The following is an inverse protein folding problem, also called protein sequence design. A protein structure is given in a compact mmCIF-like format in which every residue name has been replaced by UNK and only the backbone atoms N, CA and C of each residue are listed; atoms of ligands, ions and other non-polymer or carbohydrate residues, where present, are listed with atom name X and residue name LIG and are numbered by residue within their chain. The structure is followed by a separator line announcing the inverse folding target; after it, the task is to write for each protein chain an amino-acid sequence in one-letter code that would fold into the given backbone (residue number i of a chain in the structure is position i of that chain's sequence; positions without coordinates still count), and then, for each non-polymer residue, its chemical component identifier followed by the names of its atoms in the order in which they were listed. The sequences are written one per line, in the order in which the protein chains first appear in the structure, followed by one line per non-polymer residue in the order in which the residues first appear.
data_IF_448108794870
#
_entry.id   IF_448108794870
#
_cell.length_a   1.000
_cell.length_b   1.000
_cell.length_c   1.000
_cell.angle_alpha   90.00
_cell.angle_beta   90.00
_cell.angle_gamma   90.00
#
_symmetry.space_group_name_H-M   'P 1'
#
loop_
_entity.id
_entity.type
_entity.pdbx_description
1 polymer ?
#
# COMPACT_ATOMS: atom_id res chain seq x y z
N UNK A 1 -34.84 10.87 10.68
CA UNK A 1 -34.17 11.46 11.79
C UNK A 1 -33.25 10.24 10.84
N UNK A 2 -34.28 8.88 10.68
CA UNK A 2 -33.06 7.64 10.25
C UNK A 2 -32.05 8.00 9.21
N UNK A 3 -32.46 8.91 8.11
CA UNK A 3 -31.34 8.73 7.15
C UNK A 3 -30.24 9.31 7.50
N UNK A 4 -30.25 10.33 8.48
CA UNK A 4 -28.71 11.07 8.88
C UNK A 4 -27.99 9.86 10.04
N UNK A 5 -28.70 8.80 10.31
CA UNK A 5 -28.02 7.61 11.09
C UNK A 5 -26.91 6.62 10.26
N UNK A 6 -27.72 6.78 8.60
CA UNK A 6 -26.73 5.94 8.36
C UNK A 6 -25.44 6.22 7.63
N UNK A 7 -25.42 7.72 7.07
CA UNK A 7 -24.46 8.24 6.82
C UNK A 7 -23.41 8.15 7.54
N UNK A 8 -23.81 8.36 8.96
CA UNK A 8 -23.50 8.83 10.18
C UNK A 8 -22.03 6.96 9.84
N UNK A 9 -22.44 6.01 9.72
CA UNK A 9 -22.12 4.95 10.23
C UNK A 9 -20.90 4.69 8.90
N UNK A 10 -21.15 5.55 7.91
CA UNK A 10 -20.15 4.86 6.77
C UNK A 10 -19.06 5.68 7.02
N UNK A 11 -19.17 6.43 7.50
CA UNK A 11 -17.41 7.12 8.47
C UNK A 11 -16.34 6.28 8.83
N UNK A 12 -16.23 4.93 8.37
CA UNK A 12 -15.26 4.88 9.62
C UNK A 12 -14.90 3.01 8.05
N UNK A 13 -15.47 3.40 6.50
CA UNK A 13 -15.19 2.35 6.02
C UNK A 13 -13.40 2.98 5.34
N UNK A 14 -12.81 2.56 5.43
CA UNK A 14 -11.34 2.98 4.87
C UNK A 14 -11.16 2.41 3.79
N UNK A 15 -11.39 3.12 2.99
CA UNK A 15 -10.85 2.36 1.08
C UNK A 15 -9.86 2.41 1.28
N UNK A 16 -8.64 1.06 0.91
CA UNK A 16 -7.66 1.16 -0.09
C UNK A 16 -7.55 0.86 -1.47
N UNK A 17 -6.75 0.80 -1.86
CA UNK A 17 -6.82 0.45 -3.38
C UNK A 17 -5.52 0.63 -3.62
N UNK A 18 -5.20 -0.84 -4.38
CA UNK A 18 -3.78 -0.86 -5.56
C UNK A 18 -3.38 0.21 -6.45
N UNK A 19 -2.15 0.45 -6.40
CA UNK A 19 -1.52 1.51 -7.13
C UNK A 19 -0.29 0.52 -8.02
N UNK A 20 -0.44 1.31 -9.52
CA UNK A 20 0.42 0.93 -10.12
C UNK A 20 1.14 1.79 -10.61
N UNK A 21 1.07 2.83 -10.87
CA UNK A 21 1.41 3.84 -11.73
C UNK A 21 1.02 5.58 -10.67
N UNK A 22 1.36 6.51 -11.10
CA UNK A 22 1.17 8.00 -10.58
C UNK A 22 -0.05 8.32 -10.78
N UNK A 23 -0.68 8.42 -11.50
CA UNK A 23 -1.78 8.64 -12.51
C UNK A 23 -3.30 7.90 -11.89
N UNK A 24 -2.47 6.32 -10.77
CA UNK A 24 -3.17 5.95 -9.78
C UNK A 24 -3.52 6.80 -8.60
N UNK A 25 -2.32 7.15 -8.38
CA UNK A 25 -2.04 7.95 -7.13
C UNK A 25 -2.46 9.23 -7.34
N UNK A 26 -2.90 9.83 -8.23
CA UNK A 26 -3.21 11.13 -8.45
C UNK A 26 -4.74 10.88 -8.26
N UNK A 27 -5.44 9.85 -9.08
CA UNK A 27 -6.95 9.61 -8.66
C UNK A 27 -7.28 9.42 -7.22
N UNK A 28 -6.36 8.48 -6.74
CA UNK A 28 -6.48 8.61 -5.10
C UNK A 28 -6.71 9.43 -4.34
N UNK A 29 -5.44 10.87 -4.61
CA UNK A 29 -5.68 12.03 -4.09
C UNK A 29 -6.86 12.86 -4.10
N UNK A 30 -7.44 12.21 -4.91
CA UNK A 30 -8.75 13.27 -5.44
C UNK A 30 -9.91 13.07 -5.10
N UNK A 31 -9.47 10.98 -4.40
CA UNK A 31 -10.91 10.82 -3.88
C UNK A 31 -11.49 10.96 -2.74
N UNK A 32 -12.43 10.83 -2.29
CA UNK A 32 -12.82 11.51 -0.86
C UNK A 32 -12.54 10.09 0.05
N UNK A 33 -12.22 10.25 1.40
CA UNK A 33 -12.11 8.91 2.19
C UNK A 33 -11.55 7.98 1.85
N UNK A 34 -10.40 8.44 1.03
CA UNK A 34 -9.42 7.61 -0.14
C UNK A 34 -7.67 7.90 0.94
N UNK A 35 -7.11 7.07 1.79
CA UNK A 35 -6.27 7.61 2.33
C UNK A 35 -4.98 6.91 2.42
N UNK A 36 -5.15 5.36 2.19
CA UNK A 36 -4.17 4.26 1.90
C UNK A 36 -4.21 3.80 0.24
N UNK A 37 -3.04 3.68 0.29
CA UNK A 37 -2.58 3.12 -1.33
C UNK A 37 -1.55 2.03 -0.94
N UNK A 38 -1.97 0.85 -1.55
CA UNK A 38 -1.07 -0.65 -1.56
C UNK A 38 -0.30 -0.81 -2.70
N UNK A 39 0.90 -1.29 -2.17
CA UNK A 39 1.95 -1.33 -3.16
C UNK A 39 2.40 -2.75 -3.11
N UNK A 40 1.96 -3.76 -4.17
CA UNK A 40 2.80 -4.42 -4.33
C UNK A 40 3.71 -5.17 -5.11
N UNK A 41 4.94 -4.87 -4.59
CA UNK A 41 6.07 -5.65 -4.88
C UNK A 41 5.80 -7.15 -5.62
N UNK A 42 6.73 -7.12 -6.85
CA UNK A 42 6.60 -8.41 -7.31
C UNK A 42 7.75 -9.77 -5.84
N UNK A 43 8.40 -9.10 -5.43
CA UNK A 43 8.90 -9.88 -4.56
C UNK A 43 7.97 -10.16 -3.17
N UNK A 44 7.13 -9.72 -2.74
CA UNK A 44 6.62 -10.26 -1.44
C UNK A 44 4.73 -10.55 -2.07
N UNK A 45 4.45 -10.17 -3.05
CA UNK A 45 3.05 -10.02 -3.71
C UNK A 45 3.06 -10.91 -4.84
N UNK A 46 2.19 -12.56 -4.71
CA UNK A 46 1.91 -12.98 -5.64
C UNK A 46 1.43 -12.40 -6.78
N UNK A 47 0.53 -11.50 -6.54
CA UNK A 47 0.10 -10.54 -7.96
C UNK A 47 0.85 -9.29 -8.14
N UNK A 48 2.15 -9.18 -7.58
CA UNK A 48 2.78 -8.26 -7.43
C UNK A 48 3.33 -7.96 -8.93
N UNK A 49 3.56 -6.59 -9.67
CA UNK A 49 4.00 -6.44 -10.51
C UNK A 49 5.15 -4.77 -10.75
N UNK A 50 5.18 -4.64 -9.33
CA UNK A 50 6.27 -3.53 -8.97
C UNK A 50 7.91 -4.05 -9.10
N UNK A 51 8.54 -3.33 -9.71
CA UNK A 51 9.87 -3.53 -8.97
C UNK A 51 10.48 -2.66 -7.93
N UNK A 52 11.04 -3.27 -7.28
CA UNK A 52 11.78 -2.21 -5.63
C UNK A 52 11.98 -0.58 -5.98
N UNK A 53 11.99 -0.84 -7.41
CA UNK A 53 12.59 1.16 -7.82
C UNK A 53 11.05 1.74 -7.77
N UNK A 54 9.90 1.01 -8.53
CA UNK A 54 8.59 1.63 -8.50
C UNK A 54 8.15 1.59 -7.34
N UNK A 55 8.48 0.56 -6.54
CA UNK A 55 7.68 0.91 -5.20
C UNK A 55 8.10 1.72 -4.62
N UNK A 56 9.35 2.05 -4.42
CA UNK A 56 9.86 3.29 -3.69
C UNK A 56 9.53 4.43 -4.35
N UNK A 57 9.98 4.67 -5.32
CA UNK A 57 9.26 5.62 -6.04
C UNK A 57 7.57 6.29 -6.12
N UNK A 58 7.14 4.95 -6.29
CA UNK A 58 5.43 5.20 -6.09
C UNK A 58 4.95 5.96 -4.30
N UNK A 59 5.86 4.97 -3.48
CA UNK A 59 5.82 5.44 -2.01
C UNK A 59 6.08 6.46 -2.01
N UNK A 60 6.98 7.06 -2.18
CA UNK A 60 7.85 8.80 -1.89
C UNK A 60 6.82 9.59 -2.47
N UNK A 61 5.97 9.38 -3.87
CA UNK A 61 5.00 10.04 -4.65
C UNK A 61 4.09 10.75 -3.94
N UNK A 62 3.31 9.00 -2.71
CA UNK A 62 2.00 8.83 -2.09
C UNK A 62 2.33 9.56 -0.82
N UNK A 63 3.18 9.51 -0.36
CA UNK A 63 3.61 10.63 1.09
C UNK A 63 3.44 12.03 0.26
N UNK A 64 3.96 12.18 -1.17
CA UNK A 64 4.04 13.84 -1.09
C UNK A 64 2.53 14.32 -1.45
N UNK A 65 1.58 12.99 -1.96
CA UNK A 65 0.09 13.62 -2.26
C UNK A 65 -0.81 13.53 -1.08
N UNK A 66 -0.35 13.31 0.27
CA UNK A 66 -0.39 13.17 1.34
C UNK A 66 -1.50 12.01 1.89
N UNK A 67 -1.19 11.04 0.62
CA UNK A 67 -1.39 9.38 0.84
C UNK A 67 -0.54 8.55 1.75
N UNK A 68 -1.13 7.45 2.69
CA UNK A 68 -0.06 6.58 3.23
C UNK A 68 -0.03 5.24 2.63
N UNK A 69 1.08 5.01 1.76
CA UNK A 69 1.48 4.17 1.35
C UNK A 69 1.56 2.85 2.32
N UNK A 70 1.34 1.29 1.78
CA UNK A 70 1.49 0.14 2.68
C UNK A 70 1.45 -0.85 1.77
N UNK A 71 3.02 -1.58 1.96
CA UNK A 71 3.63 -2.50 1.58
C UNK A 71 3.04 -3.41 1.82
N UNK A 72 2.48 -4.32 0.63
CA UNK A 72 1.76 -5.65 0.37
C UNK A 72 2.98 -6.93 0.45
N UNK A 73 2.48 -7.95 1.50
CA UNK A 73 3.16 -9.13 1.59
C UNK A 73 2.45 -9.99 1.22
N UNK A 74 2.36 -11.03 0.66
CA UNK A 74 1.19 -11.91 0.75
C UNK A 74 1.77 -13.45 0.37
N UNK A 75 2.69 -13.32 -0.44
CA UNK A 75 3.61 -14.91 -0.81
C UNK A 75 4.31 -15.08 1.13
N UNK A 76 3.33 -16.17 0.61
CA UNK A 76 3.72 -17.01 1.92
C UNK A 76 4.94 -17.84 1.42
N UNK A 77 5.84 -18.54 2.27
CA UNK A 77 6.96 -18.85 1.62
C UNK A 77 8.09 -19.90 2.77
N UNK A 78 8.71 -20.68 2.55
CA UNK A 78 9.55 -21.52 3.46
C UNK A 78 10.31 -20.44 4.02
N UNK A 79 10.91 -20.81 5.23
CA UNK A 79 11.45 -20.42 6.35
C UNK A 79 13.18 -19.35 5.81
N UNK A 80 13.77 -20.75 5.16
CA UNK A 80 14.53 -19.94 4.20
C UNK A 80 14.74 -18.72 3.75
N UNK A 81 13.38 -19.01 2.84
CA UNK A 81 13.08 -18.16 1.43
C UNK A 81 12.93 -17.05 2.15
N UNK A 82 12.40 -17.08 3.40
CA UNK A 82 11.57 -15.64 3.73
C UNK A 82 13.02 -15.11 4.98
N UNK A 83 14.34 -15.96 5.33
CA UNK A 83 15.25 -15.25 5.88
C UNK A 83 15.86 -14.44 4.68
N UNK A 84 16.21 -15.03 3.47
CA UNK A 84 16.92 -14.66 2.41
C UNK A 84 16.05 -13.55 2.08
N UNK A 85 14.91 -13.21 2.18
CA UNK A 85 13.65 -12.00 1.42
C UNK A 85 14.23 -10.85 2.63
N UNK A 86 13.92 -11.33 3.64
CA UNK A 86 14.29 -10.15 4.96
C UNK A 86 15.48 -9.59 4.88
N UNK A 87 16.67 -10.35 4.66
CA UNK A 87 17.87 -9.95 4.57
C UNK A 87 17.59 -8.44 3.24
N UNK A 88 17.10 -9.16 2.13
CA UNK A 88 17.30 -8.19 1.31
C UNK A 88 16.67 -6.87 1.51
N UNK A 89 15.57 -6.87 2.60
CA UNK A 89 14.99 -6.11 2.63
C UNK A 89 15.18 -5.48 3.83
N UNK A 90 16.56 -5.60 4.34
CA UNK A 90 17.19 -4.63 5.23
C UNK A 90 17.54 -3.20 4.53
N UNK A 91 18.03 -3.56 3.22
CA UNK A 91 18.56 -2.51 2.50
C UNK A 91 17.60 -1.47 1.69
N UNK A 92 15.92 -2.03 1.88
CA UNK A 92 15.15 -1.08 1.81
C UNK A 92 15.04 0.20 2.63
N UNK A 93 14.79 1.37 1.92
CA UNK A 93 14.30 2.47 2.92
C UNK A 93 12.43 2.64 2.88
N UNK A 94 12.32 1.84 4.29
CA UNK A 94 10.43 1.56 4.62
C UNK A 94 10.02 2.70 5.08
N UNK A 95 10.70 3.76 5.53
CA UNK A 95 10.71 4.92 6.21
C UNK A 95 9.36 5.62 5.56
N UNK A 96 9.21 5.51 4.22
CA UNK A 96 8.43 6.10 3.04
C UNK A 96 6.81 5.06 3.30
N UNK A 97 6.74 3.94 3.91
CA UNK A 97 5.79 3.21 4.37
C UNK A 97 5.05 3.45 5.69
N UNK A 98 3.61 3.31 5.52
CA UNK A 98 2.69 3.76 6.77
C UNK A 98 2.56 2.80 7.44
N UNK A 99 2.53 1.48 6.81
CA UNK A 99 2.41 0.09 6.99
C UNK A 99 3.01 -0.80 6.53
N UNK A 100 2.87 -2.41 6.76
CA UNK A 100 3.10 -3.35 6.31
C UNK A 100 1.86 -4.55 6.38
N UNK A 101 1.69 -4.73 4.92
CA UNK A 101 0.05 -5.59 5.47
C UNK A 101 0.15 -6.69 4.79
N UNK A 102 1.00 -8.12 5.77
CA UNK A 102 0.53 -9.48 5.64
C UNK A 102 -0.31 -9.94 5.97
N UNK A 103 -0.76 -11.19 5.10
CA UNK A 103 -1.81 -11.95 4.96
C UNK A 103 -1.65 -13.59 4.75
#
# INVERSE_FOLDING_TARGET
MYLKFLISNFQKMQFNTFVSSVRDLERCANAPHLHEVLLEPTLLARQGKLSSEQVHGLAAKARELGLRPVLVWDVLMPENVMSSICQRLKDWDLSSFGAIRAC
#
